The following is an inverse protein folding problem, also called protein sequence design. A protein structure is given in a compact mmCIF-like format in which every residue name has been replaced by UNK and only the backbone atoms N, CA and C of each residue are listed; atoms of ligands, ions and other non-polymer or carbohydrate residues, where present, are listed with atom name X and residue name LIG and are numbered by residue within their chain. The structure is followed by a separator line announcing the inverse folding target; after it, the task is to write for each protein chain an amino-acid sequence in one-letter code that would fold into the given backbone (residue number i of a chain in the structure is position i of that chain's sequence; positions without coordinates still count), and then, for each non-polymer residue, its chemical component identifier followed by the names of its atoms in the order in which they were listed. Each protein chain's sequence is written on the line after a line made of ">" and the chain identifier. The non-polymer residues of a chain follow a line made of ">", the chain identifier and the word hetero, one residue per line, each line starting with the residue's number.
data_IF_412457540139
#
_entry.id   IF_412457540139
#
_cell.length_a   1.000
_cell.length_b   1.000
_cell.length_c   1.000
_cell.angle_alpha   90.00
_cell.angle_beta   90.00
_cell.angle_gamma   90.00
#
_symmetry.space_group_name_H-M   'P 1'
#
loop_
_entity.id
_entity.type
_entity.pdbx_description
1 polymer ?
#
# COMPACT_ATOMS: atom_id res chain seq x y z
N UNK A 1 2.83 -2.62 -10.06
CA UNK A 1 2.36 -1.19 -9.85
C UNK A 1 4.24 -0.86 -10.25
N UNK A 2 4.98 -1.47 -9.97
CA UNK A 2 6.55 -0.91 -10.40
C UNK A 2 6.76 -0.95 -11.94
N UNK A 3 6.49 -1.55 -12.70
CA UNK A 3 6.38 -1.76 -14.03
C UNK A 3 6.06 -0.53 -14.62
N UNK A 4 4.57 -0.15 -14.16
CA UNK A 4 3.84 1.31 -14.96
C UNK A 4 4.61 2.40 -13.77
N UNK A 5 5.51 2.59 -13.08
CA UNK A 5 6.07 3.61 -12.35
C UNK A 5 7.17 3.60 -13.20
N UNK A 6 7.93 2.76 -13.55
CA UNK A 6 9.26 2.37 -14.90
C UNK A 6 8.65 3.67 -16.18
N UNK A 7 7.41 3.03 -16.36
CA UNK A 7 6.99 3.67 -17.94
C UNK A 7 6.58 5.04 -17.54
N UNK A 8 6.27 5.30 -16.43
CA UNK A 8 6.40 6.89 -16.27
C UNK A 8 7.63 7.97 -15.70
N UNK A 9 8.55 7.07 -15.53
CA UNK A 9 9.86 7.87 -15.23
C UNK A 9 10.27 7.84 -13.75
N UNK A 10 8.58 7.01 -13.12
CA UNK A 10 9.00 7.03 -11.40
C UNK A 10 9.78 6.19 -10.89
N UNK A 11 10.89 6.56 -10.20
CA UNK A 11 11.61 5.67 -9.60
C UNK A 11 11.13 4.52 -8.54
N UNK A 12 11.58 3.39 -8.37
CA UNK A 12 10.88 2.66 -7.21
C UNK A 12 11.99 1.31 -7.06
N UNK A 13 11.65 1.45 -5.37
CA UNK A 13 12.26 0.29 -4.24
C UNK A 13 11.42 -0.70 -4.34
N UNK A 14 11.61 -1.89 -4.51
CA UNK A 14 10.89 -3.01 -3.73
C UNK A 14 11.50 -3.40 -2.62
N UNK A 15 10.89 -3.56 -1.42
CA UNK A 15 10.93 -4.02 -0.32
C UNK A 15 10.98 -5.66 -0.66
N UNK A 16 10.55 -6.18 -1.27
CA UNK A 16 10.59 -7.75 -1.78
C UNK A 16 10.48 -7.71 -3.18
N UNK A 17 12.00 -8.73 -3.79
CA UNK A 17 11.57 -9.16 -5.04
C UNK A 17 11.20 -10.31 -5.47
N UNK A 18 11.02 -11.60 -4.50
CA UNK A 18 10.41 -12.66 -4.89
C UNK A 18 9.67 -13.23 -3.35
N UNK A 19 9.12 -14.54 -3.60
CA UNK A 19 8.78 -15.18 -2.38
C UNK A 19 9.29 -15.18 -1.43
N UNK A 20 10.65 -15.70 -1.36
CA UNK A 20 11.91 -15.62 -0.50
C UNK A 20 11.73 -14.52 0.83
N UNK A 21 12.02 -14.70 2.13
CA UNK A 21 12.02 -13.75 3.01
C UNK A 21 13.42 -14.29 3.08
N UNK A 22 14.36 -13.05 2.88
CA UNK A 22 15.61 -13.28 3.86
C UNK A 22 15.88 -12.76 5.38
N UNK A 23 16.25 -14.32 6.12
CA UNK A 23 16.42 -13.72 7.29
C UNK A 23 17.93 -14.46 7.92
N UNK A 24 18.20 -14.24 8.83
CA UNK A 24 19.69 -14.97 9.43
C UNK A 24 19.79 -15.82 9.98
N UNK A 25 20.10 -16.68 9.55
CA UNK A 25 20.71 -18.34 10.28
C UNK A 25 20.16 -18.49 11.53
N UNK A 26 20.33 -17.34 12.31
CA UNK A 26 20.10 -16.93 14.14
C UNK A 26 18.62 -16.57 14.21
N UNK A 27 17.75 -16.48 12.77
CA UNK A 27 16.13 -16.83 13.12
C UNK A 27 15.38 -17.99 12.95
N UNK A 28 15.25 -18.80 14.25
CA UNK A 28 14.88 -19.96 14.64
C UNK A 28 13.45 -20.15 14.36
N UNK A 29 13.12 -19.16 15.04
CA UNK A 29 11.45 -18.93 15.01
C UNK A 29 10.48 -17.88 14.11
N UNK A 30 9.78 -17.97 14.17
CA UNK A 30 8.87 -17.76 12.74
C UNK A 30 8.29 -16.16 13.42
N UNK A 31 8.22 -15.71 14.94
CA UNK A 31 8.28 -14.55 15.42
C UNK A 31 9.79 -13.50 15.22
N UNK A 32 10.44 -14.23 15.00
CA UNK A 32 12.00 -13.70 14.65
C UNK A 32 12.57 -13.37 13.27
N UNK A 33 11.80 -14.58 12.28
CA UNK A 33 11.77 -14.36 11.02
C UNK A 33 11.19 -12.99 10.55
N UNK A 34 10.24 -12.72 10.82
CA UNK A 34 9.12 -11.91 10.76
C UNK A 34 9.82 -10.63 11.15
N UNK A 35 10.33 -10.57 12.28
CA UNK A 35 10.35 -9.68 13.27
C UNK A 35 12.00 -8.72 12.49
N UNK A 36 12.75 -9.69 11.78
CA UNK A 36 14.25 -9.49 11.10
C UNK A 36 13.40 -8.68 9.81
N UNK A 37 12.50 -9.72 9.15
CA UNK A 37 12.19 -9.16 7.78
C UNK A 37 11.29 -7.76 7.46
N UNK A 38 10.41 -7.41 8.89
CA UNK A 38 10.35 -6.55 9.26
C UNK A 38 11.05 -5.08 9.53
N UNK A 39 12.40 -5.71 9.60
CA UNK A 39 13.41 -4.40 10.64
C UNK A 39 14.13 -4.32 9.53
N UNK A 40 14.64 -4.75 8.20
CA UNK A 40 15.23 -4.78 7.05
C UNK A 40 14.59 -4.12 5.92
N UNK A 41 13.43 -4.00 6.04
CA UNK A 41 11.97 -3.74 5.06
C UNK A 41 11.97 -1.61 5.80
N UNK A 42 11.89 -1.46 6.82
CA UNK A 42 11.97 -0.40 7.57
C UNK A 42 13.62 0.03 6.91
N UNK A 43 14.25 -0.30 7.50
CA UNK A 43 15.56 0.01 7.22
C UNK A 43 15.98 0.79 5.51
N UNK A 44 15.53 -0.25 4.87
CA UNK A 44 15.32 -0.22 3.55
C UNK A 44 14.69 1.40 3.28
N UNK A 45 13.16 1.39 3.71
CA UNK A 45 12.24 2.40 3.54
C UNK A 45 12.91 3.66 4.03
N UNK A 46 13.48 3.67 4.96
CA UNK A 46 14.03 5.38 5.70
C UNK A 46 15.30 5.54 5.33
N UNK A 47 16.03 4.95 4.50
CA UNK A 47 16.71 4.97 3.52
C UNK A 47 16.76 5.92 2.53
N UNK A 48 15.89 5.76 2.46
CA UNK A 48 15.22 6.18 1.10
C UNK A 48 14.50 8.03 1.38
N UNK A 49 15.21 8.72 0.73
CA UNK A 49 15.19 10.14 0.41
C UNK A 49 13.92 10.71 -0.43
N UNK A 50 13.12 11.57 0.51
CA UNK A 50 11.82 12.12 -0.08
C UNK A 50 10.97 10.67 -0.97
N UNK A 51 10.98 9.59 0.08
CA UNK A 51 10.02 8.39 -0.79
C UNK A 51 8.79 8.78 -0.29
N UNK A 52 8.30 7.97 -1.19
CA UNK A 52 6.04 7.79 -1.34
C UNK A 52 6.44 6.00 -0.44
N UNK A 53 6.06 5.99 0.70
CA UNK A 53 5.34 4.31 0.72
C UNK A 53 4.44 4.11 0.34
N UNK A 54 4.08 3.11 -0.76
CA UNK A 54 2.76 2.31 -0.64
C UNK A 54 2.92 0.92 -0.18
N UNK A 55 2.13 0.47 1.01
CA UNK A 55 1.95 -0.54 1.01
C UNK A 55 0.58 -1.55 0.50
N UNK A 56 1.25 -3.06 -0.24
CA UNK A 56 -0.01 -3.23 -1.22
C UNK A 56 -0.42 -4.72 -0.29
N UNK A 57 -1.86 -4.57 0.08
CA UNK A 57 -2.07 -5.55 1.01
C UNK A 57 -3.95 -6.06 0.65
N UNK A 58 -4.17 -7.11 0.85
CA UNK A 58 -5.39 -8.28 0.90
C UNK A 58 -6.41 -7.63 1.94
N UNK A 59 -7.13 -7.48 2.17
CA UNK A 59 -8.01 -8.04 3.81
C UNK A 59 -8.62 -9.20 3.75
N UNK A 60 -8.60 -9.74 4.93
CA UNK A 60 -9.49 -10.57 5.59
C UNK A 60 -10.29 -10.29 6.99
N UNK A 61 -11.75 -10.97 6.80
CA UNK A 61 -12.82 -10.73 7.83
C UNK A 61 -13.77 -11.99 8.19
N UNK A 62 -13.89 -12.21 9.15
CA UNK A 62 -14.03 -13.99 9.61
C UNK A 62 -15.78 -13.53 9.25
N UNK A 63 -16.70 -13.42 8.33
CA UNK A 63 -17.54 -13.15 7.43
C UNK A 63 -17.30 -12.64 5.75
N UNK A 64 -18.03 -12.98 4.88
CA UNK A 64 -17.96 -13.09 3.25
C UNK A 64 -18.32 -11.40 3.25
N UNK A 65 -18.74 -10.67 4.23
CA UNK A 65 -20.37 -9.80 3.77
C UNK A 65 -19.40 -8.89 3.32
N UNK A 66 -18.19 -8.00 4.00
CA UNK A 66 -17.18 -7.35 3.84
C UNK A 66 -16.80 -7.30 2.38
N UNK A 67 -16.43 -5.97 1.55
CA UNK A 67 -16.32 -5.57 0.05
C UNK A 67 -15.83 -4.66 0.18
N UNK A 68 -14.98 -4.13 -1.08
CA UNK A 68 -14.25 -2.69 -1.54
C UNK A 68 -13.10 -2.37 -0.56
N UNK A 69 -12.30 -1.49 -1.57
CA UNK A 69 -11.01 -1.31 -1.03
C UNK A 69 -11.01 -0.66 -0.44
N UNK A 70 -9.83 -0.60 0.83
CA UNK A 70 -9.44 0.78 1.72
C UNK A 70 -8.18 0.95 1.84
N UNK A 71 -8.19 2.25 2.30
CA UNK A 71 -6.87 3.37 1.97
C UNK A 71 -6.88 3.31 4.03
N UNK A 72 -5.66 2.97 4.30
CA UNK A 72 -4.88 3.81 5.77
C UNK A 72 -3.61 4.42 5.91
N UNK A 73 -3.35 5.33 6.13
CA UNK A 73 -2.78 6.11 6.15
C UNK A 73 -1.98 6.49 7.36
N UNK A 74 -0.51 6.68 7.30
CA UNK A 74 0.17 6.75 8.36
C UNK A 74 0.75 7.88 8.93
N UNK A 75 1.37 8.48 9.69
CA UNK A 75 1.37 9.39 10.52
C UNK A 75 2.04 10.55 9.87
N UNK A 76 3.65 10.39 9.08
CA UNK A 76 3.91 11.28 8.51
C UNK A 76 3.24 12.36 7.40
N UNK A 77 3.18 13.54 7.60
CA UNK A 77 2.89 14.47 6.68
C UNK A 77 2.90 14.31 5.35
N UNK A 78 1.68 14.64 4.18
CA UNK A 78 1.36 13.89 3.26
C UNK A 78 0.47 12.44 3.05
N UNK A 79 0.92 11.94 4.31
CA UNK A 79 0.29 10.12 3.87
C UNK A 79 -1.21 10.60 4.09
N UNK A 80 -1.96 11.56 5.42
CA UNK A 80 -3.61 11.51 4.92
C UNK A 80 -3.85 12.12 3.45
N UNK A 81 -3.33 13.11 2.86
CA UNK A 81 -3.78 13.45 1.55
C UNK A 81 -3.62 12.63 0.54
N UNK A 82 -2.88 12.07 0.72
CA UNK A 82 -2.38 10.86 0.09
C UNK A 82 -3.45 9.75 -0.42
N UNK A 83 -3.66 9.43 1.03
CA UNK A 83 -4.84 8.26 1.70
C UNK A 83 -6.07 8.89 1.13
N UNK A 84 -6.94 9.76 1.23
CA UNK A 84 -7.67 10.21 1.05
C UNK A 84 -7.92 10.26 -0.79
N UNK A 85 -7.05 11.07 -1.33
CA UNK A 85 -6.91 11.18 -2.86
C UNK A 85 -7.16 9.30 -3.23
N UNK A 86 -5.62 8.44 -2.88
CA UNK A 86 -5.70 7.15 -3.21
C UNK A 86 -7.36 6.76 -2.58
N UNK A 87 -7.90 6.87 -1.88
CA UNK A 87 -9.26 5.77 -1.22
C UNK A 87 -10.43 6.14 -2.52
N UNK A 88 -10.48 7.92 -2.52
CA UNK A 88 -11.36 7.81 -3.55
C UNK A 88 -10.72 7.54 -5.11
N UNK A 89 -10.06 7.63 -5.72
CA UNK A 89 -9.97 7.58 -6.96
C UNK A 89 -9.87 5.77 -7.01
N UNK A 90 -9.84 4.96 -5.94
CA UNK A 90 -9.58 3.31 -5.58
C UNK A 90 -11.63 2.92 -5.49
N UNK A 91 -12.35 4.14 -5.13
CA UNK A 91 -13.51 3.56 -4.44
C UNK A 91 -14.36 4.02 -5.84
N UNK A 92 -14.51 5.52 -6.61
CA UNK A 92 -15.03 5.29 -7.81
C UNK A 92 -14.71 4.34 -8.74
N UNK A 93 -13.55 4.42 -8.91
CA UNK A 93 -13.60 3.29 -10.05
C UNK A 93 -13.66 1.69 -10.09
N UNK A 94 -13.71 1.16 -8.78
CA UNK A 94 -13.61 -0.06 -8.48
C UNK A 94 -14.57 -0.50 -7.53
N UNK A 95 -15.55 0.24 -6.51
CA UNK A 95 -16.30 -0.48 -5.54
C UNK A 95 -17.06 1.06 -5.41
N UNK A 96 -18.00 1.81 -6.29
CA UNK A 96 -18.87 2.78 -6.14
C UNK A 96 -20.03 2.94 -5.01
N UNK A 97 -20.46 1.71 -5.11
CA UNK A 97 -21.39 1.68 -3.55
C UNK A 97 -20.56 1.72 -2.35
N UNK A 98 -19.00 1.45 -1.90
CA UNK A 98 -18.60 1.65 -0.70
C UNK A 98 -18.48 2.97 -0.35
N UNK A 99 -19.00 2.30 0.90
CA UNK A 99 -19.65 3.58 2.46
C UNK A 99 -17.76 4.37 3.19
N UNK A 100 -16.74 3.16 2.71
CA UNK A 100 -15.36 3.39 3.27
C UNK A 100 -15.06 4.59 3.23
N UNK A 101 -14.27 5.12 4.03
CA UNK A 101 -13.19 6.30 4.25
C UNK A 101 -11.69 5.80 4.40
N UNK A 102 -11.24 7.02 3.73
CA UNK A 102 -9.39 6.82 4.14
C UNK A 102 -9.81 6.83 6.24
N UNK A 103 -8.43 5.82 6.04
CA UNK A 103 -8.42 5.81 7.62
C UNK A 103 -7.28 6.22 8.70
N UNK A 104 -6.77 7.08 9.72
CA UNK A 104 -5.31 6.28 10.32
C UNK A 104 -5.18 5.21 10.20
N UNK A 105 -4.00 4.78 10.39
CA UNK A 105 -3.78 3.19 10.48
C UNK A 105 -3.51 2.91 12.16
N UNK A 106 -3.32 2.13 12.60
CA UNK A 106 -3.13 1.34 13.37
C UNK A 106 -1.94 1.11 14.16
N UNK A 107 -1.39 1.89 15.41
CA UNK A 107 -0.37 1.47 15.95
C UNK A 107 0.41 0.42 15.45
N UNK A 108 -0.32 -0.54 15.77
CA UNK A 108 -0.17 -2.12 15.84
C UNK A 108 0.68 -2.06 14.48
N UNK A 109 0.58 -2.10 13.60
CA UNK A 109 1.16 -2.28 12.49
C UNK A 109 2.84 -1.86 11.84
N UNK A 110 3.48 -2.29 12.48
CA UNK A 110 5.19 -2.08 12.86
C UNK A 110 5.38 -1.39 11.68
N UNK A 111 5.32 -1.40 10.30
CA UNK A 111 6.20 -1.09 9.23
C UNK A 111 5.44 0.46 8.91
N UNK A 112 3.86 0.63 8.87
CA UNK A 112 3.74 2.10 9.08
C UNK A 112 3.71 2.91 10.04
N UNK A 113 4.15 2.37 11.35
CA UNK A 113 4.59 2.76 12.71
C UNK A 113 5.77 3.40 12.34
N UNK A 114 6.99 3.13 11.88
CA UNK A 114 8.55 2.93 12.05
C UNK A 114 8.77 4.01 10.56
N UNK A 115 7.73 4.14 9.59
CA UNK A 115 8.26 4.43 8.36
C UNK A 115 8.16 6.13 8.69
N UNK A 116 9.19 6.87 7.83
CA UNK A 116 9.30 8.31 8.52
C UNK A 116 9.39 8.76 7.06
N UNK A 117 8.59 8.52 6.17
CA UNK A 117 8.05 9.29 4.59
C UNK A 117 6.84 9.26 4.73
N UNK A 118 6.33 9.80 3.87
CA UNK A 118 4.54 9.78 3.49
C UNK A 118 4.30 8.17 3.34
N UNK A 119 2.80 7.63 3.45
CA UNK A 119 2.66 6.15 3.44
C UNK A 119 1.44 6.27 4.13
N UNK A 120 0.97 5.20 2.97
CA UNK A 120 -0.40 4.47 2.45
C UNK A 120 -0.17 2.86 3.02
N UNK A 121 -1.29 2.24 3.08
CA UNK A 121 -1.84 0.78 3.10
C UNK A 121 -2.82 0.90 2.68
N UNK A 122 -2.59 0.20 1.63
CA UNK A 122 -3.95 -0.13 0.43
C UNK A 122 -4.06 -1.73 0.69
N UNK A 123 -5.49 -1.93 1.16
CA UNK A 123 -5.95 -3.43 1.25
C UNK A 123 -7.41 -3.22 -0.38
N UNK A 124 -6.93 -3.77 -1.04
CA UNK A 124 -6.68 -3.62 -2.29
C UNK A 124 -8.68 -4.41 -2.74
N UNK A 125 -8.89 -5.77 -1.48
CA UNK A 125 -10.17 -6.13 -1.16
C UNK A 125 -9.85 -7.47 -0.20
N UNK A 126 -11.23 -7.35 0.01
CA UNK A 126 -11.50 -9.11 0.97
C UNK A 126 -11.09 -10.38 0.22
N UNK A 127 -10.39 -10.78 0.96
CA UNK A 127 -9.98 -12.24 0.45
C UNK A 127 -11.09 -14.10 1.33
N UNK A 128 -11.79 -12.74 2.09
CA UNK A 128 -12.83 -13.61 2.52
C UNK A 128 -14.21 -13.28 1.75
N UNK A 129 -14.00 -12.27 1.10
CA UNK A 129 -15.13 -12.31 0.11
C UNK A 129 -14.98 -13.23 -0.88
N UNK A 130 -15.97 -13.67 -1.57
CA UNK A 130 -15.68 -15.20 -2.89
C UNK A 130 -15.26 -14.10 -4.23
N UNK A 131 -16.66 -13.45 -4.39
CA UNK A 131 -15.86 -12.76 -5.64
C UNK A 131 -14.60 -11.72 -5.87
N UNK A 132 -14.69 -11.27 -4.50
CA UNK A 132 -13.28 -10.32 -4.95
C UNK A 132 -12.06 -11.30 -4.69
N UNK A 133 -11.69 -12.04 -4.07
CA UNK A 133 -10.65 -13.05 -4.12
C UNK A 133 -10.42 -13.89 -5.53
N UNK A 134 -11.62 -13.90 -6.23
CA UNK A 134 -11.51 -13.90 -7.92
C UNK A 134 -10.71 -13.16 -8.64
N UNK A 135 -11.50 -11.63 -8.66
CA UNK A 135 -11.02 -10.79 -9.16
C UNK A 135 -9.63 -10.21 -8.89
N UNK A 136 -9.45 -10.46 -7.48
CA UNK A 136 -7.83 -10.21 -6.99
C UNK A 136 -7.00 -11.34 -7.35
N UNK A 137 -7.35 -12.59 -8.32
CA UNK A 137 -6.41 -13.60 -9.16
C UNK A 137 -6.22 -12.95 -10.48
N UNK A 138 -6.66 -11.77 -11.02
CA UNK A 138 -7.10 -11.44 -12.72
C UNK A 138 -6.23 -10.44 -12.90
N UNK A 139 -5.27 -10.58 -13.65
CA UNK A 139 -4.64 -9.70 -14.19
C UNK A 139 -5.12 -8.47 -14.09
N UNK A 140 -6.16 -8.54 -14.95
CA UNK A 140 -6.52 -7.01 -15.53
C UNK A 140 -7.28 -6.49 -14.13
N UNK A 141 -7.71 -7.17 -13.26
CA UNK A 141 -8.41 -6.41 -11.90
C UNK A 141 -6.58 -5.71 -11.53
N UNK A 142 -5.49 -6.71 -11.41
CA UNK A 142 -4.39 -5.86 -10.53
C UNK A 142 -4.17 -4.74 -11.52
N UNK A 143 -4.10 -5.11 -13.37
CA UNK A 143 -3.34 -3.75 -13.23
C UNK A 143 -4.26 -2.87 -13.02
N UNK A 144 -5.79 -2.80 -13.34
CA UNK A 144 -6.34 -1.34 -12.78
C UNK A 144 -6.20 -1.06 -12.02
N UNK A 145 -6.03 -1.57 -10.47
CA UNK A 145 -5.58 -1.28 -9.03
C UNK A 145 -4.06 -0.37 -9.56
N UNK A 146 -2.91 -1.36 -10.02
CA UNK A 146 -1.62 -0.79 -9.99
C UNK A 146 -1.91 0.82 -10.98
N UNK A 147 -2.73 0.41 -11.81
CA UNK A 147 -2.94 2.12 -12.64
C UNK A 147 -3.35 3.18 -11.72
N UNK A 148 -4.51 2.63 -10.63
CA UNK A 148 -5.06 3.62 -10.26
C UNK A 148 -3.96 4.20 -9.10
N UNK A 149 -3.38 3.54 -8.27
CA UNK A 149 -2.19 3.23 -7.65
C UNK A 149 -1.55 4.93 -7.97
N UNK A 150 -0.79 4.52 -8.83
CA UNK A 150 0.23 5.47 -9.46
C UNK A 150 -0.39 6.74 -10.19
N UNK A 151 -1.77 6.87 -10.49
CA UNK A 151 -2.08 8.07 -11.13
C UNK A 151 -2.51 8.86 -9.43
N UNK A 152 -2.93 8.15 -8.17
CA UNK A 152 -3.26 8.50 -7.22
C UNK A 152 -1.49 9.33 -7.00
N UNK A 153 -0.46 8.68 -7.01
CA UNK A 153 0.77 8.97 -6.60
C UNK A 153 1.23 10.18 -7.54
N UNK A 154 0.71 10.02 -8.89
CA UNK A 154 1.06 11.63 -9.96
C UNK A 154 0.44 12.70 -9.53
N UNK A 155 -1.12 12.51 -9.05
CA UNK A 155 -1.60 13.20 -8.83
C UNK A 155 -1.52 14.41 -7.31
N UNK A 156 -0.81 12.96 -6.75
CA UNK A 156 -0.56 13.87 -5.14
C UNK A 156 0.94 14.23 -5.39
N UNK A 157 1.58 13.98 -6.02
CA UNK A 157 2.99 14.58 -6.60
C UNK A 157 2.62 16.20 -7.47
N UNK A 158 1.96 16.01 -8.20
CA UNK A 158 1.51 17.12 -8.68
C UNK A 158 0.65 18.05 -8.00
N UNK A 159 -0.05 18.01 -6.86
CA UNK A 159 -0.25 18.78 -5.95
C UNK A 159 0.49 19.56 -5.10
N UNK A 160 1.18 18.69 -4.52
CA UNK A 160 2.59 19.16 -4.12
C UNK A 160 3.22 20.04 -4.85
N UNK A 161 3.65 20.61 -6.30
CA UNK A 161 4.53 21.00 -6.54
C UNK A 161 3.61 22.48 -6.70
N UNK A 162 2.67 22.19 -7.00
CA UNK A 162 1.48 23.45 -7.12
C UNK A 162 1.14 24.20 -6.15
N UNK A 163 1.99 23.77 -5.02
CA UNK A 163 1.56 25.39 -4.13
C UNK A 163 2.98 25.89 -3.41
N UNK A 164 3.83 26.32 -4.68
CA UNK A 164 4.43 27.23 -4.66
C UNK A 164 4.14 28.59 -5.15
N UNK A 165 3.58 29.14 -4.58
CA UNK A 165 2.47 30.89 -4.83
C UNK A 165 3.25 31.54 -3.67
#
# INVERSE_FOLDING_TARGET
>A
LEALAGLCGVESVMTRESQDINYPESASTTAQRKQSDQKARIELINAQEDAVLISIHQNFFPTAQPSGCQVLYGKPEGSRELGELTHKNLTEALCPQSRRVAAPISEDIYLMRAAKCTSILVECGFLSNRNEAVLLQTEDYQLKISALLLASYLQYEAGSDGMVL
#
